data_IF_903209821057
#
_entry.id   IF_903209821057
#
_cell.length_a   1.000
_cell.length_b   1.000
_cell.length_c   1.000
_cell.angle_alpha   90.00
_cell.angle_beta   90.00
_cell.angle_gamma   90.00
#
_symmetry.space_group_name_H-M   'P 1'
#
loop_
_entity.id
_entity.type
_entity.pdbx_description
1 polymer ?
#
# COMPACT_ATOMS: atom_id res chain seq x y z
N UNK A 1 -29.16 9.28 -9.56
CA UNK A 1 -29.36 10.41 -8.21
C UNK A 1 -28.84 9.89 -7.20
N UNK A 2 -28.27 10.59 -6.46
CA UNK A 2 -27.03 9.94 -5.50
C UNK A 2 -27.83 9.34 -4.40
N UNK A 3 -27.29 8.19 -4.03
CA UNK A 3 -27.54 8.04 -2.78
C UNK A 3 -28.04 8.21 -1.53
N UNK A 4 -29.33 8.35 -1.23
CA UNK A 4 -30.30 9.17 -0.22
C UNK A 4 -29.44 8.91 1.28
N UNK A 5 -28.41 7.93 1.59
CA UNK A 5 -27.83 6.82 2.70
C UNK A 5 -26.56 6.92 2.94
N UNK A 6 -25.73 7.86 2.52
CA UNK A 6 -24.35 8.10 2.88
C UNK A 6 -24.14 8.83 4.17
N UNK A 7 -23.91 8.46 5.21
CA UNK A 7 -22.91 9.23 6.14
C UNK A 7 -21.82 9.84 5.55
N UNK A 8 -22.28 11.11 6.13
CA UNK A 8 -20.48 12.04 6.14
C UNK A 8 -19.57 11.67 7.48
N UNK A 9 -18.65 11.30 7.38
CA UNK A 9 -17.58 11.24 8.13
C UNK A 9 -17.23 12.10 9.03
N UNK A 10 -17.09 12.28 10.61
CA UNK A 10 -16.49 11.18 10.79
C UNK A 10 -18.03 10.23 11.17
N UNK A 11 -18.01 8.73 11.50
CA UNK A 11 -19.68 8.39 11.68
C UNK A 11 -19.29 8.06 13.23
N UNK A 12 -20.27 8.15 14.00
CA UNK A 12 -20.43 8.36 15.70
C UNK A 12 -20.85 6.88 15.75
N UNK A 13 -19.71 5.83 16.43
CA UNK A 13 -20.01 5.38 17.46
C UNK A 13 -20.89 4.63 18.68
N UNK A 14 -22.05 3.89 18.85
CA UNK A 14 -22.96 3.85 19.63
C UNK A 14 -21.93 3.34 20.59
N UNK A 15 -22.58 4.07 21.44
CA UNK A 15 -21.34 3.54 23.23
C UNK A 15 -21.32 2.22 23.81
N UNK A 16 -22.60 1.46 23.54
CA UNK A 16 -22.19 -0.46 23.47
C UNK A 16 -21.56 -1.10 22.72
N UNK A 17 -21.66 -0.78 21.28
CA UNK A 17 -20.36 -0.64 20.33
C UNK A 17 -19.41 -0.70 20.82
N UNK A 18 -19.13 0.75 21.02
CA UNK A 18 -17.42 0.98 21.61
C UNK A 18 -16.71 -0.24 22.69
N UNK A 19 -17.73 -0.34 23.30
CA UNK A 19 -16.97 -1.47 24.53
C UNK A 19 -16.92 -2.63 23.79
N UNK A 20 -17.45 -3.09 22.96
CA UNK A 20 -17.19 -4.76 22.21
C UNK A 20 -16.16 -3.97 21.36
N UNK A 21 -15.47 -3.19 20.62
CA UNK A 21 -14.49 -2.55 20.01
C UNK A 21 -13.50 -2.37 20.99
N UNK A 22 -13.25 -1.61 22.26
CA UNK A 22 -12.01 -1.65 22.96
C UNK A 22 -11.63 -3.52 23.59
N UNK A 23 -12.21 -4.51 23.60
CA UNK A 23 -11.81 -5.62 23.89
C UNK A 23 -11.29 -6.01 22.69
N UNK A 24 -11.38 -5.81 21.36
CA UNK A 24 -11.29 -6.64 19.81
C UNK A 24 -10.12 -5.70 19.92
N UNK A 25 -9.93 -4.47 19.84
CA UNK A 25 -9.01 -3.45 20.04
C UNK A 25 -7.57 -3.83 20.84
N UNK A 26 -7.88 -3.97 21.99
CA UNK A 26 -7.32 -4.72 22.92
C UNK A 26 -6.24 -5.91 22.47
N UNK A 27 -7.02 -6.72 22.04
CA UNK A 27 -6.43 -8.63 21.43
C UNK A 27 -5.78 -7.82 20.60
N UNK A 28 -6.08 -7.33 19.42
CA UNK A 28 -5.01 -6.98 18.32
C UNK A 28 -4.15 -6.47 18.86
N UNK A 29 -4.27 -5.35 19.57
CA UNK A 29 -2.97 -4.54 19.81
C UNK A 29 -1.67 -5.42 20.53
N UNK A 30 -2.25 -6.49 21.49
CA UNK A 30 -1.42 -7.46 21.67
C UNK A 30 -0.96 -8.03 20.98
N UNK A 31 -1.74 -9.00 19.92
CA UNK A 31 -1.36 -10.07 18.59
C UNK A 31 0.11 -8.92 17.76
N UNK A 32 -0.17 -7.57 17.72
CA UNK A 32 0.48 -7.05 16.39
C UNK A 32 1.98 -6.83 17.66
N UNK A 33 1.82 -6.67 19.14
CA UNK A 33 2.95 -6.28 19.85
C UNK A 33 3.62 -7.13 19.90
N UNK A 34 3.55 -8.39 20.30
CA UNK A 34 4.39 -9.21 19.93
C UNK A 34 4.63 -9.81 18.79
N UNK A 35 3.87 -9.91 17.55
CA UNK A 35 4.64 -9.95 16.64
C UNK A 35 5.56 -8.91 16.05
N UNK A 36 5.29 -8.14 16.06
CA UNK A 36 6.78 -6.72 15.87
C UNK A 36 7.73 -7.09 16.70
N UNK A 37 8.19 -7.43 18.26
CA UNK A 37 8.72 -8.14 18.77
C UNK A 37 9.71 -8.84 18.12
N UNK A 38 8.65 -10.04 17.46
CA UNK A 38 9.03 -11.43 16.89
C UNK A 38 10.01 -11.08 15.82
N UNK A 39 9.23 -10.21 14.88
CA UNK A 39 9.79 -9.55 13.46
C UNK A 39 11.14 -8.91 13.76
N UNK A 40 10.87 -8.19 14.73
CA UNK A 40 12.11 -6.74 15.46
C UNK A 40 13.55 -8.19 15.56
N UNK A 41 13.57 -8.95 16.44
CA UNK A 41 14.55 -9.84 17.06
C UNK A 41 15.00 -10.94 15.64
N UNK A 42 14.19 -10.59 15.25
CA UNK A 42 14.98 -11.86 13.64
C UNK A 42 15.72 -11.30 12.82
N UNK A 43 16.69 -12.20 12.29
CA UNK A 43 18.07 -11.76 11.82
C UNK A 43 17.49 -11.86 10.10
N UNK A 44 15.82 -12.33 9.70
CA UNK A 44 16.17 -12.21 8.63
C UNK A 44 15.04 -11.17 8.32
N UNK A 45 14.36 -10.22 8.79
CA UNK A 45 13.57 -9.34 9.20
C UNK A 45 13.48 -8.37 8.00
N UNK A 46 14.92 -7.99 7.51
CA UNK A 46 14.72 -6.96 6.24
C UNK A 46 13.86 -7.75 4.89
N UNK A 47 14.49 -9.15 4.66
CA UNK A 47 14.14 -9.63 3.64
C UNK A 47 12.74 -10.14 4.05
N UNK A 48 11.98 -10.30 5.08
CA UNK A 48 10.78 -10.68 5.74
C UNK A 48 10.10 -9.59 4.83
N UNK A 49 10.65 -8.12 5.12
CA UNK A 49 9.51 -7.06 5.17
C UNK A 49 9.46 -6.93 3.19
N UNK A 50 10.74 -7.29 2.67
CA UNK A 50 10.71 -6.95 1.20
C UNK A 50 10.34 -8.10 0.38
N UNK A 51 9.86 -9.48 0.92
CA UNK A 51 8.87 -10.57 0.83
C UNK A 51 7.71 -9.73 1.10
N UNK A 52 7.14 -9.77 1.89
CA UNK A 52 5.77 -9.04 2.30
C UNK A 52 4.76 -7.76 0.77
N UNK A 53 6.49 -6.77 1.44
CA UNK A 53 6.05 -5.61 0.39
C UNK A 53 6.34 -6.20 -1.10
N UNK A 54 6.68 -6.78 -1.47
CA UNK A 54 6.29 -7.65 -2.94
C UNK A 54 4.98 -8.19 -2.87
N UNK A 55 4.42 -9.22 -2.64
CA UNK A 55 3.55 -9.71 -2.10
C UNK A 55 2.46 -9.06 -2.12
N UNK A 56 2.34 -7.66 -1.04
CA UNK A 56 1.26 -6.94 -1.09
C UNK A 56 1.29 -6.06 -2.55
N UNK A 57 2.33 -5.93 -2.90
CA UNK A 57 1.91 -4.95 -4.38
C UNK A 57 1.55 -5.61 -5.49
N UNK A 58 1.73 -6.90 -5.67
CA UNK A 58 1.13 -7.95 -6.48
C UNK A 58 -0.20 -8.20 -6.24
N UNK A 59 -0.77 -8.39 -4.66
CA UNK A 59 -2.17 -8.47 -4.38
C UNK A 59 -2.68 -7.35 -4.83
N UNK A 60 -2.27 -5.66 -4.61
CA UNK A 60 -3.14 -4.91 -4.71
C UNK A 60 -2.95 -4.30 -5.84
N UNK A 61 -1.88 -4.60 -6.97
CA UNK A 61 -2.55 -4.10 -8.08
C UNK A 61 -3.16 -5.01 -9.17
N UNK A 62 -3.30 -6.75 -8.35
CA UNK A 62 -4.64 -7.39 -8.58
C UNK A 62 -5.78 -7.05 -8.77
N UNK A 63 -6.12 -5.72 -7.57
CA UNK A 63 -7.44 -5.74 -7.65
C UNK A 63 -7.24 -4.16 -8.71
N UNK A 64 -6.87 -3.41 -9.49
CA UNK A 64 -6.50 -2.73 -10.90
C UNK A 64 -6.84 -3.85 -11.77
N UNK A 65 -6.87 -5.16 -11.51
CA UNK A 65 -6.19 -5.89 -13.03
C UNK A 65 -4.88 -6.69 -13.25
N UNK A 66 -4.33 -6.57 -12.48
CA UNK A 66 -3.26 -7.20 -13.54
C UNK A 66 -3.48 -9.01 -13.30
N UNK A 67 -2.94 -9.41 -13.86
CA UNK A 67 -2.71 -10.81 -13.91
C UNK A 67 -1.33 -11.46 -13.40
N UNK A 68 -0.13 -10.18 -13.51
CA UNK A 68 0.53 -10.99 -12.42
C UNK A 68 1.14 -12.01 -11.21
N UNK A 69 1.77 -13.18 -10.75
CA UNK A 69 1.70 -13.43 -9.86
C UNK A 69 3.18 -13.09 -9.40
N UNK A 70 2.99 -13.70 -7.74
CA UNK A 70 4.33 -13.47 -6.97
C UNK A 70 5.74 -14.05 -7.82
N UNK A 71 5.43 -15.47 -8.62
CA UNK A 71 5.99 -16.25 -8.92
C UNK A 71 7.11 -15.39 -10.41
N UNK A 72 5.86 -15.05 -10.81
CA UNK A 72 6.02 -14.06 -12.19
C UNK A 72 7.13 -13.02 -12.45
N UNK A 73 7.08 -12.55 -10.96
CA UNK A 73 7.65 -11.06 -10.72
C UNK A 73 9.41 -12.02 -9.69
N UNK A 74 9.83 -13.28 -9.47
CA UNK A 74 10.63 -13.36 -9.27
C UNK A 74 11.42 -14.20 -10.55
N UNK A 75 10.80 -14.41 -11.21
CA UNK A 75 10.98 -15.02 -12.87
C UNK A 75 11.43 -13.81 -13.50
N UNK A 76 10.36 -12.93 -13.53
CA UNK A 76 10.58 -12.19 -14.96
C UNK A 76 11.95 -11.20 -14.39
N UNK A 77 12.43 -10.87 -13.72
CA UNK A 77 13.64 -10.09 -12.72
C UNK A 77 14.53 -10.00 -13.78
N UNK A 78 14.76 -11.26 -14.38
CA UNK A 78 16.00 -11.74 -15.98
C UNK A 78 15.33 -10.76 -16.80
N UNK A 79 14.41 -10.86 -17.02
CA UNK A 79 14.03 -10.31 -18.66
C UNK A 79 14.43 -8.93 -18.87
N UNK A 80 15.16 -8.58 -20.24
CA UNK A 80 15.35 -7.63 -20.83
C UNK A 80 14.24 -6.16 -21.14
N UNK A 81 13.03 -6.66 -21.01
CA UNK A 81 11.75 -6.30 -21.67
C UNK A 81 10.64 -6.76 -20.68
N UNK A 82 10.82 -6.49 -19.72
CA UNK A 82 9.49 -6.90 -18.52
C UNK A 82 7.93 -6.17 -19.13
N UNK A 83 6.53 -7.22 -18.64
CA UNK A 83 5.72 -6.26 -19.61
C UNK A 83 5.09 -5.70 -18.50
N UNK A 84 4.61 -4.81 -19.00
CA UNK A 84 3.99 -3.65 -18.70
C UNK A 84 3.30 -3.71 -16.92
N UNK A 85 2.90 -5.02 -16.77
CA UNK A 85 2.50 -4.96 -15.49
C UNK A 85 3.28 -5.62 -14.65
N UNK A 86 4.58 -5.71 -15.16
CA UNK A 86 5.58 -6.22 -13.89
C UNK A 86 6.16 -4.99 -13.89
N UNK A 87 6.12 -3.38 -14.70
CA UNK A 87 6.25 -2.26 -14.60
C UNK A 87 5.41 -1.95 -13.70
N UNK A 88 4.03 -2.04 -13.05
CA UNK A 88 3.09 -1.32 -12.85
C UNK A 88 3.70 -1.57 -11.39
N UNK A 89 3.36 -3.08 -10.81
CA UNK A 89 4.08 -3.79 -9.21
C UNK A 89 5.34 -3.13 -8.81
N UNK A 90 6.41 -3.13 -9.87
CA UNK A 90 7.28 -2.31 -9.61
C UNK A 90 7.50 -0.80 -9.16
N UNK A 91 6.55 -0.03 -9.90
CA UNK A 91 5.96 1.05 -9.48
C UNK A 91 5.01 1.17 -8.42
N UNK A 92 4.17 0.75 -8.12
CA UNK A 92 3.56 0.68 -6.68
C UNK A 92 4.76 0.38 -5.45
N UNK A 93 5.28 -0.75 -5.57
CA UNK A 93 6.43 -1.11 -4.73
C UNK A 93 7.55 -0.05 -4.31
N UNK A 94 8.10 0.63 -5.40
CA UNK A 94 8.80 1.93 -5.61
C UNK A 94 7.95 3.14 -4.72
N UNK A 95 6.88 3.37 -5.05
CA UNK A 95 5.60 4.70 -4.53
C UNK A 95 5.31 3.94 -3.21
N UNK A 96 5.20 2.60 -2.13
CA UNK A 96 5.25 2.71 -1.01
C UNK A 96 6.39 2.67 -0.08
N UNK A 97 7.54 1.88 -0.92
CA UNK A 97 9.22 2.21 -0.35
C UNK A 97 9.17 4.03 0.07
N UNK A 98 8.79 4.80 -0.74
CA UNK A 98 9.23 6.46 -0.92
C UNK A 98 8.51 6.49 0.27
N UNK A 99 7.01 6.49 -0.36
CA UNK A 99 6.02 7.37 1.13
C UNK A 99 6.46 6.97 2.29
N UNK A 100 6.39 5.78 2.36
CA UNK A 100 7.19 4.98 3.86
C UNK A 100 8.65 5.59 4.59
N UNK A 101 9.87 5.86 3.80
CA UNK A 101 11.14 6.47 3.69
C UNK A 101 10.90 8.00 4.26
N UNK A 102 9.35 8.52 3.50
CA UNK A 102 9.22 10.23 3.84
C UNK A 102 8.99 10.24 5.08
N UNK A 103 7.80 9.23 5.17
CA UNK A 103 7.10 9.71 6.55
C UNK A 103 7.58 9.05 8.26
N UNK A 104 8.75 8.26 7.50
CA UNK A 104 9.63 7.57 9.00
C UNK A 104 10.82 8.79 9.12
N UNK A 105 11.35 9.17 8.04
CA UNK A 105 11.78 10.63 8.35
C UNK A 105 11.14 12.03 8.79
N UNK A 106 10.09 11.92 8.85
CA UNK A 106 9.14 12.61 9.75
C UNK A 106 8.44 14.03 8.57
N UNK A 107 8.54 13.75 7.26
CA UNK A 107 7.42 14.30 6.25
C UNK A 107 5.97 14.01 6.81
N UNK A 108 5.66 15.37 6.48
CA UNK A 108 3.99 14.69 6.70
C UNK A 108 3.60 14.55 5.43
N UNK A 109 1.67 13.73 5.98
CA UNK A 109 0.88 13.39 5.18
C UNK A 109 0.38 14.56 4.41
N UNK A 110 0.73 15.34 3.19
CA UNK A 110 0.04 16.45 2.15
C UNK A 110 -0.39 16.25 0.99
N UNK A 111 -0.69 16.69 0.31
CA UNK A 111 -0.98 17.01 -1.33
C UNK A 111 0.12 16.57 -1.73
N UNK A 112 1.30 17.54 -1.24
CA UNK A 112 2.30 16.96 -2.40
C UNK A 112 2.83 15.78 -2.24
N UNK A 113 3.15 15.03 -1.41
CA UNK A 113 3.60 13.74 -1.07
C UNK A 113 2.82 12.35 -2.10
N UNK A 114 1.45 13.01 -1.79
CA UNK A 114 0.72 12.34 -2.65
C UNK A 114 0.52 12.47 -4.35
N UNK A 115 0.79 13.43 -4.40
CA UNK A 115 0.81 14.17 -5.66
C UNK A 115 2.49 13.06 -6.56
N UNK A 116 3.82 13.29 -5.75
CA UNK A 116 4.88 12.76 -5.73
C UNK A 116 4.52 10.74 -6.23
N UNK A 117 3.97 10.90 -5.15
CA UNK A 117 3.66 9.33 -4.86
C UNK A 117 2.92 8.92 -6.24
N UNK A 118 2.06 9.11 -6.85
CA UNK A 118 0.83 9.30 -7.77
C UNK A 118 1.73 8.88 -9.06
N UNK A 119 2.80 9.81 -8.86
CA UNK A 119 3.47 10.56 -10.11
C UNK A 119 4.74 9.01 -10.27
N UNK A 120 4.92 8.82 -9.62
CA UNK A 120 6.14 7.30 -9.21
C UNK A 120 5.01 6.34 -9.63
N UNK A 121 3.80 6.03 -9.03
CA UNK A 121 2.60 4.74 -9.07
C UNK A 121 2.46 4.66 -10.68
N UNK A 122 2.59 6.33 -11.51
CA UNK A 122 2.15 6.14 -13.19
C UNK A 122 3.13 5.91 -14.04
N UNK A 123 4.14 5.93 -13.24
CA UNK A 123 5.60 5.77 -14.27
C UNK A 123 5.68 5.07 -15.55
N UNK A 124 5.74 5.37 -16.51
CA UNK A 124 5.95 4.30 -17.41
C UNK A 124 5.00 2.99 -17.94
N UNK A 125 4.03 2.92 -16.76
CA UNK A 125 2.61 2.26 -16.85
C UNK A 125 1.71 3.13 -17.56
N UNK A 126 -0.13 2.01 -17.27
CA UNK A 126 -0.84 2.05 -18.20
C UNK A 126 -1.22 3.46 -17.66
N UNK A 127 -1.75 4.69 -18.60
CA UNK A 127 -1.91 6.13 -18.70
C UNK A 127 -0.99 7.20 -18.12
N UNK A 128 0.34 6.95 -17.96
CA UNK A 128 1.45 7.38 -18.47
C UNK A 128 1.71 8.68 -18.79
N UNK A 129 0.74 9.17 -20.28
CA UNK A 129 0.76 10.30 -20.67
C UNK A 129 -0.54 11.33 -20.34
N UNK A 130 -1.51 10.82 -18.66
CA UNK A 130 -2.31 11.45 -18.46
C UNK A 130 -1.71 12.41 -17.14
N UNK A 131 -1.33 13.04 -17.61
CA UNK A 131 -1.28 13.89 -15.66
C UNK A 131 -1.14 13.89 -14.65
N UNK A 132 0.02 12.77 -14.83
CA UNK A 132 0.23 11.67 -13.39
C UNK A 132 0.99 12.76 -12.25
N UNK A 133 0.33 12.85 -11.30
CA UNK A 133 0.92 13.98 -10.38
C UNK A 133 -0.01 15.35 -10.14
N UNK A 134 -1.27 15.29 -10.70
CA UNK A 134 -2.09 15.93 -10.96
C UNK A 134 -3.22 16.27 -10.69
N UNK A 135 -4.02 16.66 -9.43
CA UNK A 135 -5.73 16.43 -9.33
C UNK A 135 -6.37 16.57 -10.46
N UNK A 136 -7.40 15.89 -10.86
CA UNK A 136 -8.02 16.08 -11.65
C UNK A 136 -9.03 17.56 -11.84
N UNK A 137 -9.12 18.03 -12.59
CA UNK A 137 -10.14 19.39 -12.68
C UNK A 137 -11.40 19.22 -12.55
#
# INVERSE_FOLDING_TARGET
>A
MPGKNVSLLPIGIPKDQALQLVEVLSEVNYKIGRFDEKVKSSQIRESLIQIFSLKESVESTRIEGTQVTFTDMLEEKSERNPRWEIIEISNYQRALQTGYERIKNGYPITSRLIKELHEILMADGRGSTQSSGEFRK
#
